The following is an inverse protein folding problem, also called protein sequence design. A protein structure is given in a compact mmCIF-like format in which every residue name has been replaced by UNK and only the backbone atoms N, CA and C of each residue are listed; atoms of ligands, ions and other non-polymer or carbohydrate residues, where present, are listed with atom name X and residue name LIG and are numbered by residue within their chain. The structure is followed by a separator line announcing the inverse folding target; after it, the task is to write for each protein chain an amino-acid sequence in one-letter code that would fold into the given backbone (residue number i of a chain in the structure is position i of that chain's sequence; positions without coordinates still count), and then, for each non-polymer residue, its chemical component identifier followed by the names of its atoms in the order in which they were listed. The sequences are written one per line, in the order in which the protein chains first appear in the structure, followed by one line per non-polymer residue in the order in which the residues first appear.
data_IF_361178647667
#
_entry.id   IF_361178647667
#
_cell.length_a   1.000
_cell.length_b   1.000
_cell.length_c   1.000
_cell.angle_alpha   90.00
_cell.angle_beta   90.00
_cell.angle_gamma   90.00
#
_symmetry.space_group_name_H-M   'P 1'
#
loop_
_entity.id
_entity.type
_entity.pdbx_description
1 polymer ?
#
# COMPACT_ATOMS: atom_id res chain seq x y z
N UNK A 1 24.50 -8.28 -2.05
CA UNK A 1 24.48 -7.24 -1.54
C UNK A 1 25.53 -6.36 -1.66
N UNK A 2 26.41 -6.34 -3.10
CA UNK A 2 27.00 -5.59 -3.43
C UNK A 2 26.34 -4.99 -5.05
N UNK A 3 25.25 -4.00 -5.07
CA UNK A 3 24.98 -3.44 -6.40
C UNK A 3 24.62 -4.60 -7.44
N UNK A 4 24.23 -5.63 -7.34
CA UNK A 4 23.47 -6.64 -7.81
C UNK A 4 22.95 -5.96 -9.02
N UNK A 5 22.73 -5.99 -10.67
CA UNK A 5 22.21 -5.21 -11.46
C UNK A 5 20.99 -6.56 -11.97
N UNK A 6 21.63 -7.78 -11.75
CA UNK A 6 20.54 -8.93 -11.89
C UNK A 6 19.13 -8.67 -10.89
N UNK A 7 19.57 -8.52 -9.10
CA UNK A 7 18.68 -8.13 -8.36
C UNK A 7 17.70 -6.89 -9.03
N UNK A 8 18.01 -6.06 -8.94
CA UNK A 8 17.38 -5.19 -9.25
C UNK A 8 16.72 -4.86 -10.93
N UNK A 9 17.12 -5.86 -11.64
CA UNK A 9 16.59 -6.02 -12.75
C UNK A 9 15.52 -7.43 -12.49
N UNK A 10 16.19 -8.58 -11.47
CA UNK A 10 14.93 -9.23 -11.35
C UNK A 10 13.47 -9.26 -10.62
N UNK A 11 13.73 -7.80 -9.69
CA UNK A 11 12.72 -6.70 -9.38
C UNK A 11 11.96 -6.12 -10.40
N UNK A 12 12.66 -6.24 -11.64
CA UNK A 12 11.93 -5.20 -12.66
C UNK A 12 11.55 -5.88 -13.82
N UNK A 13 11.91 -7.02 -13.64
CA UNK A 13 11.49 -8.58 -14.58
C UNK A 13 9.71 -8.57 -13.82
N UNK A 14 9.78 -8.81 -12.75
CA UNK A 14 7.88 -9.61 -12.56
C UNK A 14 7.06 -7.89 -13.04
N UNK A 15 7.76 -6.52 -13.02
CA UNK A 15 7.05 -5.39 -13.42
C UNK A 15 6.69 -5.20 -14.53
N UNK A 16 8.03 -5.65 -15.40
CA UNK A 16 8.27 -4.98 -16.89
C UNK A 16 7.46 -6.23 -17.76
N UNK A 17 7.44 -7.71 -16.94
CA UNK A 17 6.43 -8.70 -17.61
C UNK A 17 5.37 -8.46 -17.38
N UNK A 18 5.10 -7.85 -16.68
CA UNK A 18 2.94 -7.01 -16.41
C UNK A 18 3.10 -5.74 -17.43
N UNK A 19 4.17 -5.25 -17.36
CA UNK A 19 3.85 -4.20 -18.61
C UNK A 19 3.78 -4.54 -20.24
N UNK A 20 4.55 -5.94 -20.54
CA UNK A 20 4.17 -6.39 -21.87
C UNK A 20 2.90 -7.18 -22.00
N UNK A 21 1.86 -7.27 -21.17
CA UNK A 21 0.56 -7.90 -20.94
C UNK A 21 -0.23 -6.59 -21.56
N UNK A 22 0.15 -5.46 -21.10
CA UNK A 22 -0.79 -4.34 -21.34
C UNK A 22 -1.71 -3.87 -20.39
N UNK A 23 -2.15 -4.85 -19.15
CA UNK A 23 -2.77 -4.64 -17.93
C UNK A 23 -1.81 -4.10 -16.65
N UNK A 24 -0.32 -3.75 -16.77
CA UNK A 24 0.27 -2.77 -15.75
C UNK A 24 -0.15 -1.79 -15.12
N UNK A 25 -0.72 -1.06 -15.85
CA UNK A 25 -1.62 0.58 -15.22
C UNK A 25 -2.39 -0.19 -13.96
N UNK A 26 -3.64 -0.80 -14.80
CA UNK A 26 -4.63 -1.09 -13.83
C UNK A 26 -3.74 -2.12 -12.50
N UNK A 27 -3.17 -3.03 -13.03
CA UNK A 27 -2.48 -3.65 -11.54
C UNK A 27 -2.26 -2.66 -10.60
N UNK A 28 -1.06 -1.83 -11.10
CA UNK A 28 -0.62 -1.06 -10.08
C UNK A 28 -1.16 -0.04 -9.94
N UNK A 29 -2.18 0.01 -10.00
CA UNK A 29 -3.24 1.28 -9.36
C UNK A 29 -3.96 0.36 -8.55
N UNK A 30 -4.45 -0.66 -8.49
CA UNK A 30 -5.45 -1.75 -8.05
C UNK A 30 -4.21 -2.03 -6.40
N UNK A 31 -3.15 -2.82 -6.69
CA UNK A 31 -2.19 -2.56 -5.61
C UNK A 31 -1.52 -0.94 -4.80
N UNK A 32 -1.76 0.38 -5.57
CA UNK A 32 -1.55 0.91 -4.93
C UNK A 32 -2.92 1.51 -4.11
N UNK A 33 -4.41 1.40 -4.78
CA UNK A 33 -5.02 1.87 -3.82
C UNK A 33 -5.34 0.67 -2.43
N UNK A 34 -4.90 -1.05 -2.84
CA UNK A 34 -5.24 -1.32 -1.94
C UNK A 34 -3.92 -1.54 -0.78
N UNK A 35 -2.82 -1.07 -0.88
CA UNK A 35 -1.85 -0.21 -0.10
C UNK A 35 -2.38 0.79 0.94
N UNK A 36 -3.08 1.74 0.24
CA UNK A 36 -3.58 3.23 0.79
C UNK A 36 -4.87 2.46 1.83
N UNK A 37 -5.28 1.77 0.99
CA UNK A 37 -7.10 1.04 2.02
C UNK A 37 -6.08 0.83 3.14
N UNK A 38 -5.11 -0.64 3.78
CA UNK A 38 -4.50 -0.94 4.07
C UNK A 38 -3.59 0.17 5.15
N UNK A 39 -3.03 1.31 4.82
CA UNK A 39 -2.39 1.86 5.48
C UNK A 39 -3.59 3.08 6.06
N UNK A 40 -4.84 3.11 5.65
CA UNK A 40 -6.06 3.66 6.29
C UNK A 40 -6.52 3.19 7.10
N UNK A 41 -6.54 1.74 7.60
CA UNK A 41 -6.78 1.19 8.53
C UNK A 41 -5.73 0.75 9.74
N UNK A 42 -4.38 0.82 9.32
CA UNK A 42 -3.20 0.92 9.95
C UNK A 42 -3.34 2.33 11.03
N UNK A 43 -3.73 2.80 10.37
CA UNK A 43 -3.78 4.77 10.80
C UNK A 43 -4.68 4.85 11.83
N UNK A 44 -6.05 4.19 11.68
CA UNK A 44 -6.97 4.03 12.26
C UNK A 44 -7.28 3.27 13.34
N UNK A 45 -5.71 2.10 13.47
CA UNK A 45 -5.71 1.72 14.63
C UNK A 45 -5.09 2.14 15.89
N UNK A 46 -4.10 3.12 15.40
CA UNK A 46 -3.10 4.02 16.02
C UNK A 46 -3.60 5.47 16.50
N UNK A 47 -4.86 5.84 15.71
CA UNK A 47 -5.49 6.76 16.09
C UNK A 47 -6.39 6.64 17.65
N UNK A 48 -6.09 7.28 18.87
CA UNK A 48 -6.94 7.38 19.75
C UNK A 48 -8.04 7.57 19.29
N UNK A 49 -8.97 7.03 19.77
CA UNK A 49 -10.48 6.95 19.67
C UNK A 49 -10.91 8.11 21.01
N UNK A 50 -10.90 8.99 20.80
CA UNK A 50 -11.28 10.20 21.66
C UNK A 50 -13.12 9.55 21.50
N UNK A 51 -13.44 8.35 22.57
CA UNK A 51 -14.97 7.82 22.93
C UNK A 51 -15.21 10.08 23.68
N UNK A 52 -15.60 10.33 22.97
CA UNK A 52 -16.45 11.91 23.57
C UNK A 52 -17.26 11.42 24.74
N UNK A 53 -16.41 11.67 25.93
CA UNK A 53 -16.84 12.14 26.94
C UNK A 53 -18.36 12.75 26.56
N UNK A 54 -19.37 12.07 26.23
CA UNK A 54 -20.49 12.38 26.34
C UNK A 54 -20.87 12.22 27.84
N UNK A 55 -19.87 13.11 28.31
CA UNK A 55 -20.73 13.74 29.65
C UNK A 55 -21.96 13.86 30.11
N UNK A 56 -22.14 12.37 30.62
CA UNK A 56 -23.58 12.87 31.90
C UNK A 56 -23.24 14.50 32.58
N UNK A 57 -23.99 15.47 31.72
CA UNK A 57 -24.23 16.57 32.16
C UNK A 57 -25.98 16.34 33.08
N UNK A 58 -25.62 15.83 34.33
CA UNK A 58 -26.54 15.48 35.59
C UNK A 58 -26.98 17.27 35.40
#
# INVERSE_FOLDING_TARGET
MYNDPTSAAAAGLGSGALAYTGAGDIFWFGLAGFALMAAGMAVARIMPRREAEAGSSE
#
